data_IF_900625885692
#
_entry.id   IF_900625885692
#
_cell.length_a   1.000
_cell.length_b   1.000
_cell.length_c   1.000
_cell.angle_alpha   90.00
_cell.angle_beta   90.00
_cell.angle_gamma   90.00
#
_symmetry.space_group_name_H-M   'P 1'
#
loop_
_entity.id
_entity.type
_entity.pdbx_description
1 polymer ?
#
# COMPACT_ATOMS: atom_id res chain seq x y z
N UNK A 1 3.99 -5.90 24.17
CA UNK A 1 3.31 -7.07 23.26
C UNK A 1 4.68 -7.86 22.88
N UNK A 2 4.31 -9.27 23.10
CA UNK A 2 4.78 -10.45 23.38
C UNK A 2 4.75 -10.82 21.38
N UNK A 3 6.13 -11.45 21.17
CA UNK A 3 6.58 -11.72 20.01
C UNK A 3 5.23 -12.14 19.06
N UNK A 4 4.87 -11.98 17.98
CA UNK A 4 4.19 -12.84 17.28
C UNK A 4 4.67 -14.04 16.84
N UNK A 5 3.47 -15.17 17.53
CA UNK A 5 3.69 -16.33 16.74
C UNK A 5 3.43 -16.80 15.51
N UNK A 6 4.55 -16.10 14.53
CA UNK A 6 4.23 -16.00 13.42
C UNK A 6 5.85 -15.97 12.50
N UNK A 7 5.57 -16.97 11.13
CA UNK A 7 7.13 -16.31 10.16
C UNK A 7 6.88 -15.01 10.52
N UNK A 8 8.71 -15.14 9.75
CA UNK A 8 9.41 -13.77 10.29
C UNK A 8 8.44 -12.57 9.31
N UNK A 9 8.00 -11.87 10.49
CA UNK A 9 7.25 -10.30 9.83
C UNK A 9 7.88 -9.09 10.30
N UNK A 10 7.48 -8.37 9.49
CA UNK A 10 8.23 -6.72 9.54
C UNK A 10 6.60 -5.99 9.07
N UNK A 11 6.45 -4.72 9.61
CA UNK A 11 6.07 -3.58 9.37
C UNK A 11 4.50 -4.10 9.62
N UNK A 12 3.93 -4.71 10.82
CA UNK A 12 2.68 -5.56 11.13
C UNK A 12 2.03 -4.24 12.03
N UNK A 13 0.80 -4.36 11.12
CA UNK A 13 0.11 -2.81 11.66
C UNK A 13 -1.54 -3.55 11.90
N UNK A 14 -1.88 -3.64 13.17
CA UNK A 14 -3.15 -3.23 13.84
C UNK A 14 -4.00 -2.76 13.41
N UNK A 15 -5.33 -3.57 12.67
CA UNK A 15 -6.54 -3.01 12.39
C UNK A 15 -7.23 -2.20 13.38
N UNK A 16 -7.99 -1.27 13.03
CA UNK A 16 -8.56 0.10 14.41
C UNK A 16 -9.97 -0.89 14.86
N UNK A 17 -10.40 -2.02 14.03
CA UNK A 17 -11.80 -2.57 14.54
C UNK A 17 -11.13 -3.95 14.52
N UNK A 18 -12.23 -4.63 15.15
CA UNK A 18 -12.27 -6.21 15.39
C UNK A 18 -12.73 -6.58 14.20
N UNK A 19 -12.74 -8.01 13.46
CA UNK A 19 -12.98 -9.01 12.38
C UNK A 19 -13.27 -10.05 13.44
N UNK A 20 -14.32 -10.32 13.07
CA UNK A 20 -15.28 -11.38 13.21
C UNK A 20 -15.51 -11.84 14.78
N UNK A 21 -14.92 -10.70 15.81
CA UNK A 21 -14.41 -11.13 17.22
C UNK A 21 -13.45 -10.75 17.20
N UNK A 22 -11.96 -10.82 16.56
CA UNK A 22 -10.91 -10.97 16.81
C UNK A 22 -9.86 -10.04 16.09
N UNK A 23 -8.84 -9.81 17.17
CA UNK A 23 -7.90 -8.97 16.41
C UNK A 23 -7.37 -8.96 15.11
N UNK A 24 -7.22 -8.24 14.02
CA UNK A 24 -6.65 -8.64 12.87
C UNK A 24 -5.69 -7.85 12.61
N UNK A 25 -4.52 -8.23 11.56
CA UNK A 25 -3.59 -7.47 11.30
C UNK A 25 -2.86 -7.52 10.08
N UNK A 26 -2.38 -6.24 9.35
CA UNK A 26 -1.72 -6.63 8.22
C UNK A 26 -0.16 -7.00 8.60
N UNK A 27 -0.01 -7.71 7.79
CA UNK A 27 1.46 -8.47 7.87
C UNK A 27 2.52 -8.57 6.65
N UNK A 28 3.76 -8.63 6.73
CA UNK A 28 4.76 -9.08 5.68
C UNK A 28 5.38 -10.29 5.82
N UNK A 29 5.07 -11.86 5.80
CA UNK A 29 5.79 -12.25 5.86
C UNK A 29 6.77 -12.50 5.32
N UNK A 30 8.21 -12.90 5.67
CA UNK A 30 9.19 -12.93 4.88
C UNK A 30 9.89 -13.82 4.82
N UNK A 31 9.63 -15.11 5.35
CA UNK A 31 9.92 -16.65 4.77
C UNK A 31 10.00 -17.00 3.66
N UNK A 32 10.75 -17.59 3.06
CA UNK A 32 10.91 -17.77 1.76
C UNK A 32 11.10 -16.67 1.10
N UNK A 33 11.11 -15.36 1.60
CA UNK A 33 11.67 -14.14 0.79
C UNK A 33 13.00 -14.37 -0.22
N UNK A 34 13.81 -14.77 0.44
CA UNK A 34 15.52 -15.31 -0.64
C UNK A 34 15.31 -16.20 -1.76
N UNK A 35 14.44 -17.36 -1.25
CA UNK A 35 14.68 -18.61 -1.38
C UNK A 35 13.75 -18.78 -2.48
N UNK A 36 12.66 -18.26 -2.23
CA UNK A 36 11.20 -18.73 -3.55
C UNK A 36 11.12 -17.59 -3.89
N UNK A 37 11.37 -16.06 -3.47
CA UNK A 37 10.41 -14.93 -3.86
C UNK A 37 9.39 -14.65 -3.41
N UNK A 38 8.62 -15.63 -2.64
CA UNK A 38 7.05 -15.32 -2.63
C UNK A 38 7.13 -14.63 -1.12
N UNK A 39 8.17 -14.02 -0.50
CA UNK A 39 7.82 -13.28 0.48
C UNK A 39 7.86 -11.64 0.25
N UNK A 40 7.17 -10.69 1.54
CA UNK A 40 7.18 -9.02 1.07
C UNK A 40 6.37 -8.74 0.82
N UNK A 41 4.98 -9.50 0.42
CA UNK A 41 3.58 -8.63 0.24
C UNK A 41 3.00 -8.54 1.47
N UNK A 42 2.03 -7.50 1.60
CA UNK A 42 0.86 -7.53 2.54
C UNK A 42 -0.03 -8.47 2.57
N UNK A 43 0.07 -9.25 3.78
CA UNK A 43 -0.78 -10.47 4.63
C UNK A 43 -1.79 -9.61 4.93
N UNK A 44 -2.79 -10.44 5.76
CA UNK A 44 -3.92 -10.30 6.49
C UNK A 44 -4.21 -11.16 7.36
N UNK A 45 -3.75 -11.37 8.57
CA UNK A 45 -4.61 -12.39 9.71
C UNK A 45 -5.48 -11.98 10.69
N UNK A 46 -5.86 -12.89 11.35
CA UNK A 46 -6.43 -12.45 12.19
C UNK A 46 -6.02 -13.62 13.61
N UNK A 47 -6.03 -12.77 15.43
CA UNK A 47 -5.55 -13.43 16.47
C UNK A 47 -6.62 -13.48 17.37
N UNK A 48 -6.93 -14.25 17.93
CA UNK A 48 -7.52 -14.34 19.24
C UNK A 48 -7.44 -13.31 20.63
N UNK A 49 -6.04 -13.65 20.70
CA UNK A 49 -5.67 -13.08 22.01
C UNK A 49 -3.84 -11.65 21.62
N UNK A 50 -4.63 -10.46 21.89
CA UNK A 50 -3.35 -9.06 21.33
C UNK A 50 -2.08 -9.70 22.52
N UNK A 51 -2.30 -10.66 23.73
CA UNK A 51 -1.04 -10.68 24.48
C UNK A 51 -0.14 -11.69 24.24
N UNK A 52 -0.79 -12.35 23.70
CA UNK A 52 -0.22 -14.15 23.11
C UNK A 52 -0.56 -13.82 21.64
N UNK A 53 -0.44 -13.00 20.73
CA UNK A 53 -0.84 -12.91 19.51
C UNK A 53 -0.16 -13.85 18.41
N UNK A 54 -0.61 -14.73 18.00
CA UNK A 54 -0.45 -15.74 17.35
C UNK A 54 -1.39 -16.09 15.97
N UNK A 55 -0.71 -15.78 14.70
CA UNK A 55 -1.82 -15.67 13.45
C UNK A 55 -1.30 -17.42 12.72
N UNK A 56 -2.44 -17.75 13.14
CA UNK A 56 -2.75 -19.34 12.35
C UNK A 56 -2.46 -19.64 11.18
N UNK A 57 -3.61 -18.45 10.55
CA UNK A 57 -3.62 -18.38 9.04
C UNK A 57 -3.41 -17.12 8.52
N UNK A 58 -2.48 -17.25 7.57
CA UNK A 58 -1.96 -15.63 6.70
C UNK A 58 -2.23 -15.61 5.35
N UNK A 59 -3.60 -15.12 4.79
CA UNK A 59 -3.52 -14.71 3.75
C UNK A 59 -2.99 -13.77 2.94
N UNK A 60 -2.00 -13.61 1.99
CA UNK A 60 -1.59 -12.83 1.20
C UNK A 60 -2.66 -11.55 0.17
N UNK A 61 -3.15 -10.52 0.58
CA UNK A 61 -3.77 -9.67 0.04
C UNK A 61 -2.76 -8.65 -1.00
N UNK A 62 -1.75 -8.00 -0.55
CA UNK A 62 -1.50 -7.24 -2.11
C UNK A 62 -0.08 -7.99 -1.99
N UNK A 63 0.59 -8.68 -3.83
CA UNK A 63 1.80 -9.38 -3.67
C UNK A 63 2.50 -8.41 -4.67
N UNK A 64 4.04 -8.92 -4.11
CA UNK A 64 4.60 -8.15 -5.40
C UNK A 64 4.38 -8.35 -6.76
N UNK A 65 4.50 -7.43 -7.36
CA UNK A 65 4.38 -7.10 -9.11
C UNK A 65 5.62 -6.85 -9.60
N UNK A 66 6.02 -7.65 -10.48
CA UNK A 66 7.33 -7.41 -11.39
C UNK A 66 7.35 -6.53 -12.09
N UNK A 67 8.71 -5.40 -12.02
CA UNK A 67 8.18 -3.88 -13.16
C UNK A 67 7.29 -2.57 -12.80
N UNK A 68 6.55 -3.14 -11.22
CA UNK A 68 5.72 -2.06 -10.62
C UNK A 68 7.11 -1.61 -9.01
N UNK A 69 6.53 -0.15 -8.67
CA UNK A 69 6.48 0.02 -7.09
C UNK A 69 6.81 -1.14 -6.41
N UNK A 70 6.16 -1.86 -6.67
CA UNK A 70 5.90 -3.07 -5.07
C UNK A 70 6.87 -4.36 -5.92
N UNK A 71 8.05 -3.92 -6.79
CA UNK A 71 8.27 -5.43 -7.12
C UNK A 71 9.27 -6.06 -6.45
N UNK A 72 10.39 -5.42 -5.33
CA UNK A 72 10.86 -5.85 -4.86
C UNK A 72 10.37 -6.73 -3.17
N UNK A 73 9.58 -5.56 -2.55
CA UNK A 73 8.74 -5.52 -1.46
C UNK A 73 7.75 -4.71 -0.83
N UNK A 74 6.80 -4.78 -0.83
CA UNK A 74 5.36 -4.09 0.05
C UNK A 74 5.33 -3.97 1.36
N UNK A 75 4.82 -3.48 1.91
CA UNK A 75 4.35 -3.26 3.44
C UNK A 75 3.49 -2.42 3.67
N UNK A 76 2.40 -2.50 4.42
CA UNK A 76 1.69 -1.52 5.52
C UNK A 76 2.43 -0.91 6.14
N UNK A 77 1.77 1.18 5.57
CA UNK A 77 2.33 1.86 6.69
C UNK A 77 1.45 2.12 7.66
N UNK A 78 0.99 3.48 7.76
CA UNK A 78 -0.22 3.55 9.04
C UNK A 78 -1.39 2.52 9.22
N UNK A 79 -1.21 2.47 10.45
CA UNK A 79 -2.86 2.50 10.52
C UNK A 79 -4.12 2.54 9.75
N UNK A 80 -4.65 1.96 8.94
CA UNK A 80 -5.67 2.17 8.16
C UNK A 80 -6.84 3.27 9.05
N UNK A 81 -7.74 3.81 7.65
CA UNK A 81 -8.19 4.71 8.34
C UNK A 81 -9.80 4.59 7.45
N UNK A 82 -11.42 4.62 7.93
CA UNK A 82 -12.44 4.63 7.83
C UNK A 82 -12.51 5.38 6.63
N UNK A 83 -13.04 5.22 5.53
CA UNK A 83 -13.49 6.46 4.68
C UNK A 83 -14.98 6.16 4.31
N UNK A 84 -15.50 6.50 3.33
CA UNK A 84 -17.22 6.13 3.56
C UNK A 84 -17.13 5.02 2.25
N UNK A 85 -15.95 4.73 1.53
CA UNK A 85 -16.54 3.32 0.75
C UNK A 85 -15.43 2.16 0.94
N UNK A 86 -14.68 2.50 2.00
CA UNK A 86 -13.41 1.64 1.98
C UNK A 86 -12.61 2.30 2.91
N UNK A 87 -11.92 0.83 3.64
CA UNK A 87 -10.69 1.16 4.64
C UNK A 87 -9.51 2.00 3.94
N UNK A 88 -9.25 3.13 3.92
CA UNK A 88 -7.79 3.38 3.43
C UNK A 88 -6.46 3.13 3.83
N UNK A 89 -5.71 3.04 3.13
CA UNK A 89 -4.90 2.67 3.85
C UNK A 89 -3.10 2.93 2.43
N UNK A 90 -2.57 4.12 3.35
CA UNK A 90 -1.18 4.55 3.08
C UNK A 90 0.07 3.48 3.44
N UNK A 91 0.61 2.85 2.28
CA UNK A 91 1.58 1.66 2.42
C UNK A 91 3.27 2.04 1.40
N UNK A 92 4.00 1.12 2.15
CA UNK A 92 4.96 1.76 1.42
C UNK A 92 5.76 0.71 0.13
N UNK A 93 5.88 1.12 -0.85
CA UNK A 93 6.47 0.14 -2.16
C UNK A 93 7.98 0.17 -2.45
N UNK A 94 8.60 -0.83 -2.45
CA UNK A 94 10.21 -0.77 -2.55
C UNK A 94 10.31 -1.60 -3.70
N UNK A 95 11.37 -0.47 -4.65
CA UNK A 95 12.19 -1.47 -6.21
C UNK A 95 13.40 -1.06 -5.70
N UNK A 96 13.77 -1.97 -7.03
CA UNK A 96 15.81 -2.09 -7.20
C UNK A 96 15.85 -1.03 -8.12
N UNK A 97 16.79 -0.45 -7.74
CA UNK A 97 17.32 0.78 -8.90
C UNK A 97 18.48 0.67 -8.76
N UNK A 98 19.59 0.87 -9.65
CA UNK A 98 20.91 0.88 -10.38
C UNK A 98 21.97 1.91 -9.21
N UNK A 99 20.97 2.67 -8.44
CA UNK A 99 21.49 3.42 -7.52
C UNK A 99 20.79 2.75 -5.51
N UNK A 100 20.42 1.93 -5.54
CA UNK A 100 20.36 0.55 -4.26
C UNK A 100 18.26 0.73 -4.51
N UNK A 101 18.27 0.70 -3.79
CA UNK A 101 16.54 0.69 -3.06
C UNK A 101 15.92 1.56 -3.14
N UNK A 102 14.81 1.91 -3.43
CA UNK A 102 13.74 3.25 -3.91
C UNK A 102 12.53 2.73 -3.12
N UNK A 103 12.41 3.85 -1.96
CA UNK A 103 11.33 3.25 -1.29
C UNK A 103 10.47 4.51 -1.89
N UNK A 104 8.90 4.03 -1.87
CA UNK A 104 7.57 4.98 -2.46
C UNK A 104 6.38 4.84 -1.85
N UNK A 105 5.49 5.84 -1.01
CA UNK A 105 3.77 5.86 -0.53
C UNK A 105 3.29 5.38 -1.65
N UNK A 106 1.94 4.61 -1.22
CA UNK A 106 1.34 4.37 -2.32
C UNK A 106 0.06 4.01 -1.34
N UNK A 107 -1.08 4.28 -1.88
CA UNK A 107 -2.07 4.15 -1.30
C UNK A 107 -3.36 3.16 -2.27
N UNK A 108 -4.47 1.99 -1.37
CA UNK A 108 -5.16 1.17 -1.75
C UNK A 108 -6.50 1.10 -0.87
N UNK A 109 -7.27 0.34 -0.87
CA UNK A 109 -8.69 0.63 -0.22
C UNK A 109 -8.78 -0.78 -0.31
N UNK A 110 -9.49 -1.29 1.19
CA UNK A 110 -10.32 -2.23 1.55
C UNK A 110 -11.36 -2.23 1.72
N UNK A 111 -11.79 -3.57 1.34
CA UNK A 111 -13.56 -3.24 1.66
C UNK A 111 -14.24 -3.30 3.11
N UNK A 112 -15.34 -2.47 3.41
CA UNK A 112 -15.52 -1.97 5.04
C UNK A 112 -15.74 -3.13 5.71
N UNK A 113 -16.58 -4.34 5.34
CA UNK A 113 -16.86 -5.36 6.07
C UNK A 113 -15.88 -6.49 6.05
N UNK A 114 -14.85 -6.63 4.79
CA UNK A 114 -14.17 -7.72 4.74
C UNK A 114 -12.63 -6.69 4.83
N UNK A 115 -12.17 -6.46 5.46
CA UNK A 115 -10.85 -5.95 5.47
C UNK A 115 -9.47 -6.86 4.52
N UNK A 116 -10.35 -7.71 4.50
CA UNK A 116 -8.94 -8.50 3.83
C UNK A 116 -9.15 -8.60 2.71
N UNK A 117 -10.15 -7.80 1.40
CA UNK A 117 -10.57 -7.28 0.35
C UNK A 117 -10.19 -6.83 0.02
N UNK A 118 -8.72 -6.56 -1.01
CA UNK A 118 -8.73 -5.20 -1.51
C UNK A 118 -9.75 -5.15 -2.55
N UNK A 119 -10.39 -3.81 -3.02
CA UNK A 119 -11.57 -3.23 -4.15
C UNK A 119 -10.74 -2.04 -4.35
N UNK A 120 -9.81 -1.28 -3.92
CA UNK A 120 -9.06 -0.63 -4.90
C UNK A 120 -7.70 -0.42 -4.72
N UNK A 121 -7.09 -0.19 -6.12
CA UNK A 121 -5.60 -0.66 -6.42
C UNK A 121 -5.22 0.44 -7.36
N UNK A 122 -5.07 2.07 -7.32
CA UNK A 122 -4.61 2.73 -8.19
C UNK A 122 -3.24 2.32 -8.79
N UNK A 123 -2.71 2.68 -10.02
CA UNK A 123 -1.62 2.65 -9.84
C UNK A 123 -0.50 3.91 -9.49
N UNK A 124 0.65 3.87 -9.79
CA UNK A 124 1.69 4.33 -9.65
C UNK A 124 1.95 4.80 -8.27
N UNK A 125 2.73 6.05 -8.16
CA UNK A 125 3.24 6.71 -6.59
C UNK A 125 2.01 7.94 -6.20
N UNK A 126 2.27 7.50 -4.69
CA UNK A 126 1.33 8.69 -4.38
C UNK A 126 2.22 9.42 -3.35
N UNK A 127 3.44 9.44 -2.96
CA UNK A 127 4.20 9.97 -2.52
C UNK A 127 5.66 9.59 -3.05
N UNK A 128 6.65 10.39 -3.05
CA UNK A 128 7.92 10.26 -3.76
C UNK A 128 8.85 11.17 -3.01
N UNK A 129 10.38 10.61 -2.49
CA UNK A 129 11.26 11.44 -2.05
C UNK A 129 11.46 12.90 -3.09
N UNK A 130 11.54 14.13 -2.85
CA UNK A 130 11.83 14.86 -3.84
C UNK A 130 12.99 15.87 -3.91
N UNK A 131 13.91 16.21 -4.24
CA UNK A 131 14.82 17.46 -3.75
C UNK A 131 15.71 17.10 -2.54
N UNK A 132 15.70 17.72 -1.79
CA UNK A 132 16.31 17.15 -0.46
C UNK A 132 15.89 15.71 0.50
N UNK A 133 14.76 15.66 0.22
CA UNK A 133 14.18 14.13 1.30
C UNK A 133 14.74 12.93 0.03
N UNK A 134 15.65 13.57 -0.78
CA UNK A 134 16.43 11.74 -1.35
C UNK A 134 17.96 12.02 -1.14
N UNK A 135 17.85 12.49 0.19
CA UNK A 135 19.83 12.72 0.36
C UNK A 135 19.60 12.50 2.23
N UNK A 136 19.93 11.74 2.73
CA UNK A 136 20.30 11.18 4.34
C UNK A 136 21.23 9.99 4.67
N UNK A 137 20.43 9.21 5.88
CA UNK A 137 21.00 8.09 6.27
C UNK A 137 20.63 6.99 5.04
N UNK A 138 19.47 6.83 4.46
CA UNK A 138 19.11 5.73 3.27
C UNK A 138 18.80 6.98 2.42
N UNK A 139 19.30 6.63 1.01
CA UNK A 139 18.97 7.41 0.12
C UNK A 139 17.72 7.16 -0.47
N UNK A 140 17.24 8.04 -1.36
CA UNK A 140 15.90 7.43 -2.13
C UNK A 140 14.50 6.91 -1.41
N UNK A 141 14.05 7.34 0.32
CA UNK A 141 13.72 6.24 0.92
C UNK A 141 12.39 7.59 1.51
N UNK A 142 10.91 7.14 1.20
CA UNK A 142 9.89 7.74 1.92
C UNK A 142 9.23 6.86 2.57
N UNK A 143 9.16 6.61 3.98
CA UNK A 143 8.52 5.82 4.77
C UNK A 143 7.32 6.46 5.77
N UNK A 144 6.40 5.84 6.07
CA UNK A 144 5.08 6.39 6.72
C UNK A 144 4.72 5.11 7.59
N UNK A 145 4.60 5.52 9.08
CA UNK A 145 3.96 4.81 10.22
C UNK A 145 3.13 5.13 10.65
N UNK A 146 2.59 6.28 10.01
CA UNK A 146 1.38 6.99 10.99
C UNK A 146 0.69 7.79 9.87
N UNK A 147 -0.92 8.00 9.90
CA UNK A 147 -2.03 8.32 9.54
C UNK A 147 -2.80 9.00 10.37
N UNK A 148 -3.43 10.49 10.42
CA UNK A 148 -4.70 10.61 11.03
C UNK A 148 -5.29 11.23 10.74
N UNK A 149 -6.97 10.61 10.18
CA UNK A 149 -7.91 10.92 9.81
C UNK A 149 -9.10 11.70 10.85
N UNK A 150 -9.53 12.83 10.43
CA UNK A 150 -10.01 13.85 11.93
C UNK A 150 -11.67 13.64 11.31
N UNK A 151 -12.50 13.60 12.36
CA UNK A 151 -13.79 13.96 12.00
C UNK A 151 -14.46 14.74 10.71
N UNK A 152 -13.76 15.80 10.28
CA UNK A 152 -14.18 17.29 9.19
C UNK A 152 -13.59 16.72 8.19
N UNK A 153 -12.84 14.91 8.43
CA UNK A 153 -12.37 14.83 7.13
C UNK A 153 -11.14 15.16 6.40
N UNK A 154 -10.25 16.21 7.35
CA UNK A 154 -9.18 16.79 6.91
C UNK A 154 -7.99 15.08 7.22
N UNK A 155 -6.89 14.43 6.56
CA UNK A 155 -5.82 13.68 7.05
C UNK A 155 -4.79 14.27 6.96
N UNK A 156 -4.19 13.67 7.64
CA UNK A 156 -2.35 13.95 8.15
C UNK A 156 -2.05 12.85 7.75
N UNK A 157 -0.73 12.70 7.12
CA UNK A 157 0.54 11.33 7.17
C UNK A 157 1.07 11.77 7.39
N UNK A 158 2.26 11.40 8.30
CA UNK A 158 3.25 11.51 8.86
C UNK A 158 4.26 10.31 8.16
N UNK A 159 5.49 11.00 8.06
CA UNK A 159 6.32 10.51 6.55
C UNK A 159 7.74 11.04 7.40
N UNK A 160 8.58 10.26 7.05
CA UNK A 160 9.83 10.07 6.69
C UNK A 160 10.67 10.25 5.68
N UNK A 161 12.10 10.97 5.53
CA UNK A 161 12.64 11.14 4.18
C UNK A 161 14.19 10.67 4.69
N UNK A 162 14.16 9.81 4.22
CA UNK A 162 15.99 9.09 4.03
C UNK A 162 16.32 8.78 5.20
N UNK A 163 15.40 8.08 6.23
CA UNK A 163 15.58 7.95 7.86
C UNK A 163 16.46 8.99 8.37
N UNK A 164 15.86 10.60 8.43
CA UNK A 164 16.78 11.36 9.02
C UNK A 164 15.74 12.92 8.82
N UNK A 165 14.40 13.38 8.37
CA UNK A 165 13.73 14.23 8.22
C UNK A 165 12.23 13.51 8.61
N UNK A 166 11.43 14.27 9.69
CA UNK A 166 10.25 14.21 9.83
C UNK A 166 9.47 14.79 8.87
N UNK A 167 8.27 14.66 8.45
CA UNK A 167 7.15 15.77 7.33
C UNK A 167 6.04 15.10 7.63
N UNK A 168 5.03 15.96 7.47
CA UNK A 168 3.55 15.58 7.36
C UNK A 168 3.10 16.33 6.31
N UNK A 169 2.12 15.52 5.05
CA UNK A 169 1.68 15.95 3.95
C UNK A 169 0.38 16.29 4.61
N UNK A 170 -0.77 16.25 3.94
CA UNK A 170 -1.96 16.78 3.86
C UNK A 170 -2.93 16.41 2.85
N UNK A 171 -4.19 15.57 3.03
CA UNK A 171 -4.68 15.54 2.11
C UNK A 171 -6.59 15.81 2.82
N UNK A 172 -7.45 15.06 2.30
CA UNK A 172 -9.00 14.33 2.80
C UNK A 172 -9.23 13.60 2.45
N UNK A 173 -10.29 12.66 3.15
CA UNK A 173 -10.41 11.52 2.60
C UNK A 173 -11.77 11.94 1.28
N UNK A 174 -11.92 12.71 1.25
CA UNK A 174 -12.83 12.13 -0.22
C UNK A 174 -11.97 12.70 -1.38
N UNK A 175 -10.88 13.33 -1.19
CA UNK A 175 -9.53 13.31 -2.17
C UNK A 175 -9.01 11.91 -2.84
N UNK A 176 -8.41 11.22 -0.99
CA UNK A 176 -8.27 9.83 -1.52
C UNK A 176 -9.08 8.67 -1.53
N UNK A 177 -10.54 9.11 -1.73
CA UNK A 177 -11.49 8.12 -2.16
C UNK A 177 -11.66 8.10 -3.79
N UNK A 178 -11.61 9.46 -4.26
CA UNK A 178 -11.59 9.80 -5.48
C UNK A 178 -10.14 9.65 -6.16
N UNK A 179 -9.15 9.27 -5.28
CA UNK A 179 -7.75 8.73 -6.36
C UNK A 179 -7.90 7.39 -6.14
N UNK A 180 -8.47 6.71 -5.33
CA UNK A 180 -8.35 5.35 -5.01
C UNK A 180 -9.32 4.65 -6.08
N UNK A 181 -10.45 5.22 -6.67
CA UNK A 181 -11.62 4.71 -7.23
C UNK A 181 -11.37 5.32 -8.37
N UNK A 182 -11.03 6.18 -9.17
CA UNK A 182 -10.89 7.04 -10.47
C UNK A 182 -9.63 6.78 -10.97
N UNK A 183 -8.41 6.94 -10.00
CA UNK A 183 -6.77 6.01 -10.33
C UNK A 183 -7.33 5.05 -11.19
N UNK A 184 -6.78 4.84 -12.21
CA UNK A 184 -6.59 3.05 -13.17
C UNK A 184 -5.50 2.57 -12.12
N UNK A 185 -5.66 1.23 -12.62
CA UNK A 185 -4.81 0.38 -12.20
C UNK A 185 -3.56 0.06 -12.75
N UNK A 186 -2.07 -0.44 -12.71
CA UNK A 186 -0.97 -0.60 -13.13
C UNK A 186 -0.97 -1.25 -14.23
N UNK A 187 -0.65 -0.62 -15.30
CA UNK A 187 -0.49 -1.03 -16.89
C UNK A 187 0.31 -2.10 -16.67
N UNK A 188 1.33 -1.93 -15.64
CA UNK A 188 2.81 -3.13 -15.95
C UNK A 188 2.29 -4.50 -15.52
N UNK A 189 1.22 -4.60 -14.91
CA UNK A 189 -0.11 -6.26 -14.41
C UNK A 189 -0.19 -6.54 -16.47
N UNK A 190 0.40 -7.64 -16.35
CA UNK A 190 0.46 -7.95 -17.92
C UNK A 190 -0.67 -8.26 -18.81
N UNK A 191 -1.77 -9.03 -17.91
CA UNK A 191 -3.32 -8.52 -18.89
C UNK A 191 -3.74 -6.66 -18.71
N UNK A 192 -3.71 -6.29 -17.85
CA UNK A 192 -4.19 -4.88 -17.79
C UNK A 192 -3.73 -4.52 -18.69
N UNK A 193 -2.26 -4.38 -19.10
CA UNK A 193 -1.11 -3.60 -19.96
C UNK A 193 -1.95 -3.45 -20.95
N UNK A 194 -2.15 -4.48 -22.16
CA UNK A 194 -2.82 -4.76 -22.74
C UNK A 194 -4.04 -4.17 -23.66
N UNK A 195 -4.74 -4.70 -22.53
CA UNK A 195 -6.01 -3.97 -22.13
C UNK A 195 -6.14 -2.44 -22.56
N UNK A 196 -5.51 -2.02 -21.48
CA UNK A 196 -5.31 -0.24 -21.41
C UNK A 196 -4.92 0.57 -22.63
N UNK A 197 -3.94 -0.08 -23.11
CA UNK A 197 -3.54 0.31 -24.52
C UNK A 197 -4.46 0.43 -25.39
N UNK A 198 -5.33 -0.96 -25.98
CA UNK A 198 -6.20 -1.44 -26.92
C UNK A 198 -7.50 -0.32 -26.48
N UNK A 199 -7.81 -0.03 -25.31
CA UNK A 199 -8.84 1.37 -24.90
C UNK A 199 -8.00 2.35 -25.08
N UNK A 200 -7.18 3.22 -25.04
CA UNK A 200 -6.41 4.22 -25.37
C UNK A 200 -6.91 4.59 -26.89
N UNK A 201 -6.01 2.99 -27.51
CA UNK A 201 -6.02 3.31 -29.20
C UNK A 201 -7.44 3.09 -29.89
N UNK A 202 -8.63 2.59 -29.33
CA UNK A 202 -9.57 2.85 -29.59
C UNK A 202 -10.59 4.46 -29.29
N UNK A 203 -9.88 5.16 -27.77
CA UNK A 203 -10.70 6.31 -27.31
C UNK A 203 -10.20 7.22 -28.57
N UNK A 204 -8.85 7.42 -29.02
CA UNK A 204 -7.97 8.09 -29.75
C UNK A 204 -8.63 7.91 -30.99
N UNK A 205 -8.92 6.52 -31.89
CA UNK A 205 -9.73 6.40 -33.32
C UNK A 205 -10.88 7.38 -33.11
N UNK A 206 -11.82 7.15 -31.97
CA UNK A 206 -13.25 7.55 -32.41
C UNK A 206 -12.79 9.42 -31.82
N UNK A 207 -12.19 9.87 -31.39
CA UNK A 207 -11.58 11.31 -30.99
C UNK A 207 -11.44 11.78 -32.51
N UNK A 208 -10.65 11.00 -33.25
CA UNK A 208 -10.33 11.13 -34.83
C UNK A 208 -11.50 11.20 -35.65
N UNK A 209 -12.07 10.49 -35.27
CA UNK A 209 -13.32 9.85 -36.26
C UNK A 209 -14.69 11.58 -35.90
N UNK A 210 -14.36 11.73 -34.67
CA UNK A 210 -15.39 12.97 -34.59
C UNK A 210 -14.56 14.40 -35.23
N UNK A 211 -13.43 14.52 -35.45
CA UNK A 211 -13.01 15.37 -35.30
C UNK A 211 -12.54 15.64 -37.20
N UNK A 212 -12.90 14.82 -37.87
CA UNK A 212 -13.37 15.12 -39.12
C UNK A 212 -14.93 15.43 -39.55
#
# INVERSE_FOLDING_TARGET
>A
LKTLRSPQQRNVVLHPEFVDGKYAFYTRPMDGFIETGSGGGIGFGLCDDIEHAVIDEEKIISRRVYHTLTESKNGAGAVPFKGKKCWIHIAHGVRNTAAGLRYVLYAFGTDLKDPSRVIAEPSGVFLVPLGNERVGDVSNVVFTNGAIARENGDVYIYYASCDTRMHVATTTVDQLEDYLFHTPKDPHRSPDCVKQRCEMIQKNLELLAESK
#
